data_IF_339773678921
#
_entry.id   IF_339773678921
#
_cell.length_a   1.000
_cell.length_b   1.000
_cell.length_c   1.000
_cell.angle_alpha   90.00
_cell.angle_beta   90.00
_cell.angle_gamma   90.00
#
_symmetry.space_group_name_H-M   'P 1'
#
loop_
_entity.id
_entity.type
_entity.pdbx_description
1 polymer ?
#
# COMPACT_ATOMS: atom_id res chain seq x y z
N UNK A 1 18.58 0.18 13.69
CA UNK A 1 17.11 0.45 13.81
C UNK A 1 15.95 -0.43 12.86
N UNK A 2 15.18 -1.18 13.38
CA UNK A 2 15.42 -2.20 12.65
C UNK A 2 13.73 -1.62 12.09
N UNK A 3 13.60 -1.94 10.94
CA UNK A 3 11.63 -2.04 10.35
C UNK A 3 10.74 -1.62 11.11
N UNK A 4 11.02 -2.66 12.19
CA UNK A 4 10.00 -3.18 13.72
C UNK A 4 9.85 -1.63 14.09
N UNK A 5 11.11 -0.59 14.57
CA UNK A 5 10.95 -0.02 15.84
C UNK A 5 10.15 1.44 14.87
N UNK A 6 9.54 1.61 13.51
CA UNK A 6 8.92 2.87 13.38
C UNK A 6 7.38 2.13 13.43
N UNK A 7 7.03 0.83 13.52
CA UNK A 7 5.52 0.81 13.27
C UNK A 7 4.93 0.57 14.84
N UNK A 8 5.69 1.07 15.89
CA UNK A 8 4.59 0.74 16.96
C UNK A 8 4.03 2.26 17.12
N UNK A 9 3.02 3.06 16.82
CA UNK A 9 1.92 4.02 17.23
C UNK A 9 2.21 3.15 18.85
N UNK A 10 3.37 4.52 20.01
CA UNK A 10 2.96 4.34 21.19
C UNK A 10 1.43 5.19 21.45
N UNK A 11 0.26 4.50 21.14
CA UNK A 11 -1.26 3.87 21.77
C UNK A 11 -1.42 4.18 22.98
N UNK A 12 -0.54 4.45 24.16
CA UNK A 12 -0.98 3.69 25.31
C UNK A 12 -2.18 4.88 26.08
N UNK A 13 -3.14 4.12 26.07
CA UNK A 13 -4.50 5.07 26.88
C UNK A 13 -5.64 4.54 26.46
N UNK A 14 -6.60 4.95 27.03
CA UNK A 14 -8.35 4.10 27.02
C UNK A 14 -8.53 4.05 25.10
N UNK A 15 -8.00 5.38 24.41
CA UNK A 15 -8.53 5.17 23.07
C UNK A 15 -7.28 4.18 22.13
N UNK A 16 -6.27 3.49 22.93
CA UNK A 16 -5.62 2.25 22.20
C UNK A 16 -6.93 0.89 22.75
N UNK A 17 -7.30 0.88 23.74
CA UNK A 17 -8.08 -0.47 23.71
C UNK A 17 -9.30 -0.28 23.21
N UNK A 18 -10.04 0.98 22.82
CA UNK A 18 -11.33 1.40 22.57
C UNK A 18 -10.88 1.17 20.66
N UNK A 19 -9.90 1.61 20.08
CA UNK A 19 -9.21 0.77 19.13
C UNK A 19 -9.68 -0.44 19.14
N UNK A 20 -8.63 -0.95 19.89
CA UNK A 20 -8.90 -2.86 19.80
C UNK A 20 -9.79 -3.30 19.68
N UNK A 21 -10.70 -2.92 20.68
CA UNK A 21 -11.73 -3.32 20.81
C UNK A 21 -12.95 -2.88 19.20
N UNK A 22 -12.62 -1.92 18.67
CA UNK A 22 -13.45 -1.43 17.91
C UNK A 22 -12.96 -2.08 16.61
N UNK A 23 -12.16 -2.54 16.94
CA UNK A 23 -10.96 -3.21 15.69
C UNK A 23 -11.48 -5.01 15.58
N UNK A 24 -11.42 -5.25 16.51
CA UNK A 24 -11.72 -6.80 17.04
C UNK A 24 -13.35 -6.92 16.23
N UNK A 25 -14.44 -5.92 16.56
CA UNK A 25 -15.78 -6.15 16.21
C UNK A 25 -16.21 -5.42 14.71
N UNK A 26 -15.17 -5.55 14.00
CA UNK A 26 -15.74 -4.47 13.13
C UNK A 26 -16.80 -5.30 11.72
N UNK A 27 -17.08 -6.86 12.11
CA UNK A 27 -17.85 -7.36 11.19
C UNK A 27 -19.55 -7.02 11.44
N UNK A 28 -19.46 -7.50 13.05
CA UNK A 28 -20.65 -7.01 13.76
C UNK A 28 -21.19 -5.48 13.55
N UNK A 29 -20.23 -4.57 13.32
CA UNK A 29 -20.54 -3.15 13.42
C UNK A 29 -21.03 -2.79 11.71
N UNK A 30 -20.27 -3.40 10.94
CA UNK A 30 -20.39 -3.05 9.43
C UNK A 30 -21.22 -3.79 8.89
N UNK A 31 -21.67 -5.47 9.95
CA UNK A 31 -22.98 -6.04 9.68
C UNK A 31 -24.47 -4.95 10.26
N UNK A 32 -24.36 -4.23 11.40
CA UNK A 32 -25.06 -3.78 11.58
C UNK A 32 -25.50 -2.11 10.44
N UNK A 33 -24.05 -1.12 10.22
CA UNK A 33 -24.18 -0.45 9.18
C UNK A 33 -24.99 -0.95 8.00
N UNK A 34 -24.01 -1.62 7.62
CA UNK A 34 -24.92 -2.44 6.35
C UNK A 34 -26.57 -2.22 6.39
N UNK A 35 -27.19 -2.67 7.01
CA UNK A 35 -29.03 -2.81 6.95
C UNK A 35 -29.58 -1.98 7.58
N UNK A 36 -28.93 -1.05 8.46
CA UNK A 36 -29.58 -0.05 9.08
C UNK A 36 -29.62 1.62 8.93
N UNK A 37 -28.16 1.71 8.64
CA UNK A 37 -27.66 3.03 7.96
C UNK A 37 -26.44 2.73 7.16
N UNK A 38 -26.82 2.66 5.63
CA UNK A 38 -25.66 1.51 4.44
C UNK A 38 -24.71 3.18 3.93
N UNK A 39 -25.03 4.46 4.00
CA UNK A 39 -23.77 5.46 4.07
C UNK A 39 -24.23 6.41 5.13
N UNK A 40 -23.52 6.03 6.40
CA UNK A 40 -23.14 6.67 7.85
C UNK A 40 -22.16 7.75 7.07
N UNK A 41 -22.35 9.71 8.02
CA UNK A 41 -21.50 10.45 7.14
C UNK A 41 -21.64 10.98 8.92
N UNK A 42 -20.20 11.44 9.17
CA UNK A 42 -19.75 12.76 9.96
C UNK A 42 -19.04 13.76 9.15
N UNK A 43 -19.92 14.91 10.01
CA UNK A 43 -19.39 16.12 9.04
C UNK A 43 -19.37 15.73 7.72
N UNK A 44 -18.10 15.95 7.02
CA UNK A 44 -17.64 16.40 5.13
C UNK A 44 -17.53 14.70 4.81
N UNK A 45 -17.27 13.89 6.06
CA UNK A 45 -16.46 12.25 5.80
C UNK A 45 -17.91 11.24 5.73
N UNK A 46 -18.29 10.81 4.38
CA UNK A 46 -18.87 9.80 4.01
C UNK A 46 -18.57 8.07 4.11
N UNK A 47 -19.41 7.17 4.50
CA UNK A 47 -18.63 5.86 5.04
C UNK A 47 -19.15 4.87 4.17
N UNK A 48 -19.27 4.33 2.40
CA UNK A 48 -19.69 3.24 1.79
C UNK A 48 -19.34 1.75 2.72
N UNK A 49 -20.36 1.23 3.31
CA UNK A 49 -20.36 -0.09 3.42
C UNK A 49 -20.94 -1.53 3.19
N UNK A 50 -21.92 -1.23 1.59
CA UNK A 50 -22.45 -2.00 0.98
C UNK A 50 -21.18 -2.10 0.09
N UNK A 51 -20.78 -3.64 -0.43
CA UNK A 51 -20.36 -3.77 -2.05
C UNK A 51 -20.46 -2.74 -2.87
N UNK A 52 -21.87 -3.09 -3.22
CA UNK A 52 -22.60 -2.40 -4.92
C UNK A 52 -22.07 -0.78 -4.68
N UNK A 53 -22.28 -0.67 -3.38
CA UNK A 53 -21.98 1.48 -3.37
C UNK A 53 -20.17 1.44 -3.86
N UNK A 54 -19.72 0.60 -2.63
CA UNK A 54 -17.65 0.86 -2.68
C UNK A 54 -18.10 0.62 -3.96
N UNK A 55 -17.97 -0.76 -4.90
CA UNK A 55 -17.80 -0.99 -6.47
C UNK A 55 -18.34 0.37 -7.43
N UNK A 56 -19.27 0.72 -7.03
CA UNK A 56 -19.85 2.12 -7.98
C UNK A 56 -19.01 2.75 -7.47
N UNK A 57 -18.77 3.76 -6.23
CA UNK A 57 -17.83 4.43 -6.30
C UNK A 57 -16.49 4.25 -6.77
N UNK A 58 -15.40 3.14 -6.92
CA UNK A 58 -14.35 2.42 -7.35
C UNK A 58 -14.62 3.00 -9.13
N UNK A 59 -15.72 2.35 -9.22
CA UNK A 59 -16.09 2.56 -10.82
C UNK A 59 -16.29 3.95 -11.64
N UNK A 60 -16.66 5.26 -10.59
CA UNK A 60 -16.90 6.85 -11.16
C UNK A 60 -16.14 7.34 -10.78
N UNK A 61 -14.92 7.15 -11.59
CA UNK A 61 -13.88 8.70 -11.52
C UNK A 61 -14.31 9.74 -11.78
N UNK A 62 -15.34 10.00 -12.31
CA UNK A 62 -15.96 11.45 -12.73
C UNK A 62 -16.31 12.08 -11.47
N UNK A 63 -16.50 11.11 -10.54
CA UNK A 63 -16.62 11.80 -8.89
C UNK A 63 -15.94 11.17 -7.84
N UNK A 64 -15.20 10.48 -8.20
CA UNK A 64 -14.74 10.11 -7.24
C UNK A 64 -12.84 10.22 -7.13
N UNK A 65 -12.92 11.51 -7.21
CA UNK A 65 -11.05 11.51 -7.58
C UNK A 65 -10.04 11.12 -6.32
N UNK A 66 -8.82 10.71 -6.98
CA UNK A 66 -7.71 10.12 -6.45
C UNK A 66 -7.51 10.50 -5.04
N UNK A 67 -7.37 10.61 -3.99
CA UNK A 67 -7.79 11.23 -2.67
C UNK A 67 -5.87 11.78 -2.33
N UNK A 68 -5.25 10.87 -2.40
CA UNK A 68 -3.66 10.90 -2.19
C UNK A 68 -3.50 11.55 -3.17
N UNK A 69 -3.81 12.49 -4.39
CA UNK A 69 -3.32 12.93 -5.56
C UNK A 69 -1.78 13.77 -5.27
N UNK A 70 -2.17 14.89 -4.19
CA UNK A 70 -1.18 16.17 -4.03
C UNK A 70 -0.04 15.20 -3.05
N UNK A 71 -0.21 14.29 -2.45
CA UNK A 71 0.79 13.72 -1.92
C UNK A 71 1.56 13.09 -2.71
N UNK A 72 1.34 12.38 -3.83
CA UNK A 72 1.65 11.67 -4.99
C UNK A 72 2.43 12.70 -5.72
N UNK A 73 1.33 13.47 -6.11
CA UNK A 73 2.78 14.91 -6.84
C UNK A 73 3.96 15.61 -5.73
N UNK A 74 3.89 15.82 -4.42
CA UNK A 74 5.06 15.73 -3.92
C UNK A 74 6.26 14.78 -4.09
N UNK A 75 5.59 13.35 -3.81
CA UNK A 75 6.69 12.10 -4.39
C UNK A 75 7.83 12.13 -5.54
N UNK A 76 6.66 12.79 -6.31
CA UNK A 76 7.08 12.56 -7.69
C UNK A 76 7.92 13.85 -8.35
N UNK A 77 7.90 15.00 -7.34
CA UNK A 77 8.65 15.97 -7.38
C UNK A 77 7.24 17.08 -8.71
N UNK A 78 6.56 16.63 -8.38
CA UNK A 78 5.33 17.69 -9.05
C UNK A 78 5.85 16.80 -10.71
N UNK A 79 6.19 16.29 -10.73
CA UNK A 79 5.56 15.13 -12.33
C UNK A 79 4.43 14.40 -12.34
N UNK A 80 3.65 14.67 -12.75
CA UNK A 80 2.78 13.46 -13.05
C UNK A 80 2.65 12.08 -13.14
N UNK A 81 1.87 11.27 -12.13
CA UNK A 81 2.09 9.84 -12.36
C UNK A 81 0.53 9.29 -12.95
N UNK A 82 0.80 8.55 -13.47
CA UNK A 82 -0.56 7.60 -13.62
C UNK A 82 -1.47 7.28 -12.28
N UNK A 83 -0.96 6.61 -11.37
CA UNK A 83 -1.78 6.51 -9.95
C UNK A 83 -2.81 7.51 -9.60
N UNK A 84 -2.23 9.00 -9.54
CA UNK A 84 -2.91 10.18 -9.73
C UNK A 84 -3.56 10.98 -10.40
N UNK A 85 -3.94 10.13 -11.58
CA UNK A 85 -4.47 10.39 -13.09
C UNK A 85 -5.84 10.33 -12.30
N UNK A 86 -6.45 10.73 -12.78
CA UNK A 86 -8.38 10.67 -13.84
C UNK A 86 -8.29 10.01 -15.16
N UNK A 87 -9.18 9.46 -15.30
CA UNK A 87 -9.25 8.90 -16.70
C UNK A 87 -8.84 10.55 -18.21
N UNK A 88 -8.00 10.94 -18.82
CA UNK A 88 -7.55 11.34 -19.83
C UNK A 88 -6.32 10.89 -20.75
N UNK A 89 -6.27 11.10 -21.60
CA UNK A 89 -5.18 11.19 -22.77
C UNK A 89 -3.80 10.84 -22.05
N UNK A 90 -3.42 11.47 -21.06
CA UNK A 90 -2.00 11.13 -20.22
C UNK A 90 -1.92 9.95 -19.92
N UNK A 91 -2.73 9.76 -18.90
CA UNK A 91 -3.09 8.63 -17.73
C UNK A 91 -3.12 7.28 -19.10
N UNK A 92 -3.93 7.27 -20.04
CA UNK A 92 -3.93 6.00 -20.90
C UNK A 92 -2.64 5.96 -21.57
N UNK A 93 -1.74 6.83 -21.89
CA UNK A 93 -0.54 6.99 -22.48
C UNK A 93 0.84 6.06 -21.79
N UNK A 94 0.41 6.73 -20.51
CA UNK A 94 1.55 6.07 -19.16
C UNK A 94 1.11 4.69 -18.61
N UNK A 95 -0.53 4.50 -18.98
CA UNK A 95 -0.70 3.24 -17.97
C UNK A 95 -0.37 1.90 -19.46
N UNK A 96 -0.36 2.66 -20.66
CA UNK A 96 -0.20 1.48 -21.62
C UNK A 96 1.39 1.47 -21.84
N UNK A 97 2.41 2.59 -21.56
CA UNK A 97 3.63 2.39 -21.34
C UNK A 97 4.05 1.33 -20.63
N UNK A 98 3.35 0.91 -19.31
CA UNK A 98 3.71 0.09 -17.87
C UNK A 98 3.70 -0.74 -18.80
N UNK A 99 1.91 -0.97 -19.31
CA UNK A 99 1.52 -2.54 -19.88
C UNK A 99 2.89 -3.38 -20.80
N UNK A 100 3.14 -2.17 -22.04
CA UNK A 100 4.12 -2.60 -22.61
C UNK A 100 5.71 -3.04 -22.29
N UNK A 101 5.82 -2.79 -20.91
CA UNK A 101 7.29 -3.25 -20.20
C UNK A 101 6.70 -4.37 -19.41
N UNK A 102 5.60 -4.56 -18.60
CA UNK A 102 5.25 -5.10 -17.66
C UNK A 102 3.99 -6.21 -18.02
N UNK A 103 4.72 -7.35 -18.87
CA UNK A 103 3.91 -8.11 -20.16
C UNK A 103 3.32 -9.36 -18.92
N UNK A 104 1.90 -9.64 -19.02
CA UNK A 104 1.37 -10.95 -17.96
C UNK A 104 2.35 -12.19 -18.64
N UNK A 105 2.85 -12.32 -19.42
CA UNK A 105 4.18 -13.58 -19.56
C UNK A 105 4.87 -14.03 -18.71
N UNK A 106 5.44 -12.39 -18.30
CA UNK A 106 6.74 -11.87 -17.60
C UNK A 106 6.33 -12.80 -15.52
N UNK A 107 4.84 -12.49 -15.49
CA UNK A 107 4.35 -13.47 -14.00
C UNK A 107 4.94 -14.70 -14.07
N UNK A 108 4.83 -15.47 -15.37
CA UNK A 108 4.73 -17.05 -14.90
C UNK A 108 6.03 -17.33 -15.28
N UNK A 109 6.73 -16.93 -16.59
CA UNK A 109 8.03 -17.24 -17.24
C UNK A 109 9.39 -16.47 -16.29
N UNK A 110 9.33 -15.54 -15.93
CA UNK A 110 10.21 -14.53 -14.82
C UNK A 110 9.85 -14.88 -13.64
N UNK A 111 8.82 -14.37 -13.42
CA UNK A 111 8.34 -13.57 -11.26
C UNK A 111 8.29 -15.01 -10.51
N UNK A 112 7.67 -15.80 -10.89
CA UNK A 112 6.93 -16.86 -10.61
C UNK A 112 8.27 -17.47 -10.35
N UNK A 113 9.13 -17.92 -10.90
CA UNK A 113 10.21 -18.95 -10.77
C UNK A 113 10.87 -18.20 -9.87
N UNK A 114 11.80 -16.67 -10.29
CA UNK A 114 12.52 -16.09 -9.16
C UNK A 114 11.88 -15.97 -7.68
N UNK A 115 11.06 -15.72 -7.48
CA UNK A 115 10.06 -15.30 -6.03
C UNK A 115 10.43 -17.36 -5.56
N UNK A 116 9.93 -18.17 -6.11
CA UNK A 116 10.25 -19.39 -5.54
C UNK A 116 11.62 -19.71 -4.88
N UNK A 117 12.35 -19.71 -5.88
CA UNK A 117 13.60 -20.09 -5.86
C UNK A 117 14.33 -19.20 -4.32
N UNK A 118 14.12 -17.96 -4.40
CA UNK A 118 14.12 -17.04 -3.61
C UNK A 118 13.82 -17.50 -2.34
N UNK A 119 12.30 -17.92 -1.94
CA UNK A 119 11.73 -17.96 -0.87
C UNK A 119 12.43 -19.52 -0.81
N UNK A 120 12.54 -20.72 -1.13
CA UNK A 120 13.41 -21.46 -1.03
C UNK A 120 14.79 -21.33 -0.83
N UNK A 121 15.38 -20.57 -0.23
CA UNK A 121 16.54 -20.14 -0.53
C UNK A 121 16.78 -19.75 0.84
N UNK A 122 15.46 -18.65 1.45
CA UNK A 122 15.57 -17.85 2.48
C UNK A 122 15.05 -19.45 3.70
N UNK A 123 13.86 -20.31 3.47
CA UNK A 123 13.56 -20.90 4.08
C UNK A 123 14.76 -22.24 4.31
N UNK A 124 15.67 -22.42 3.61
CA UNK A 124 16.52 -23.30 3.72
C UNK A 124 17.31 -22.79 4.94
N UNK A 125 17.73 -21.03 4.79
CA UNK A 125 18.70 -20.77 5.08
C UNK A 125 17.93 -20.34 7.35
N UNK A 126 16.93 -20.52 7.18
CA UNK A 126 16.14 -20.34 8.47
C UNK A 126 16.44 -21.72 9.98
N UNK A 127 17.11 -22.60 9.15
CA UNK A 127 17.25 -23.57 10.16
C UNK A 127 15.97 -23.94 10.90
N UNK A 128 14.93 -23.97 10.57
CA UNK A 128 13.53 -24.28 11.07
C UNK A 128 12.77 -23.21 11.57
N UNK A 129 13.19 -22.11 11.70
CA UNK A 129 12.57 -20.40 12.15
C UNK A 129 12.78 -19.82 11.05
N UNK A 130 11.89 -18.88 10.55
CA UNK A 130 12.29 -18.30 9.74
C UNK A 130 11.15 -16.87 10.21
N UNK A 131 11.38 -15.24 10.37
CA UNK A 131 10.77 -13.98 10.21
C UNK A 131 10.22 -14.01 9.11
N UNK A 132 8.45 -14.20 9.36
CA UNK A 132 7.86 -14.38 7.65
C UNK A 132 7.68 -12.94 7.27
N UNK A 133 7.81 -11.64 7.93
CA UNK A 133 7.32 -10.88 7.27
C UNK A 133 8.31 -10.16 6.90
N UNK A 134 9.50 -9.92 7.63
CA UNK A 134 10.55 -9.19 7.46
C UNK A 134 11.32 -9.40 6.68
N UNK A 135 11.76 -10.59 6.95
CA UNK A 135 12.52 -11.91 6.15
C UNK A 135 11.92 -12.57 4.93
N UNK A 136 11.18 -13.18 5.05
CA UNK A 136 10.81 -13.60 3.76
C UNK A 136 9.63 -12.53 2.60
N UNK A 137 8.58 -12.15 3.17
CA UNK A 137 7.41 -11.61 2.21
C UNK A 137 8.60 -10.27 2.08
N UNK A 138 8.97 -9.09 2.83
CA UNK A 138 9.04 -7.91 2.64
C UNK A 138 10.56 -7.96 1.81
N UNK A 139 11.86 -8.87 2.02
CA UNK A 139 12.95 -9.33 1.38
C UNK A 139 12.58 -9.61 0.17
N UNK A 140 12.35 -10.73 0.27
CA UNK A 140 12.12 -11.60 -1.25
C UNK A 140 11.07 -10.62 -2.39
N UNK A 141 10.23 -9.75 -1.90
CA UNK A 141 9.30 -9.33 -2.87
C UNK A 141 10.12 -7.90 -3.54
N UNK A 142 11.41 -7.20 -2.50
CA UNK A 142 11.83 -5.97 -2.88
C UNK A 142 13.00 -6.62 -3.54
N UNK A 143 13.69 -7.75 -3.23
CA UNK A 143 14.79 -7.79 -4.30
C UNK A 143 14.34 -8.46 -5.83
N UNK A 144 13.36 -9.29 -5.61
CA UNK A 144 12.83 -10.06 -7.17
C UNK A 144 12.79 -8.53 -7.70
N UNK A 145 11.32 -7.68 -7.50
CA UNK A 145 11.04 -6.45 -8.21
C UNK A 145 12.08 -5.48 -8.26
N UNK A 146 13.03 -5.50 -7.65
CA UNK A 146 14.43 -4.57 -8.10
C UNK A 146 15.28 -5.11 -8.79
N UNK A 147 15.38 -6.86 -8.86
CA UNK A 147 15.65 -7.30 -10.16
C UNK A 147 14.78 -7.37 -11.60
N UNK A 148 13.89 -7.19 -11.62
CA UNK A 148 12.74 -6.81 -12.62
C UNK A 148 12.88 -6.14 -13.18
N UNK A 149 12.98 -5.08 -12.50
CA UNK A 149 12.60 -3.37 -12.91
C UNK A 149 13.79 -2.85 -13.13
N UNK A 150 15.29 -3.32 -12.56
CA UNK A 150 16.27 -2.92 -12.74
C UNK A 150 17.07 -1.90 -11.82
N UNK A 151 15.86 -1.74 -10.21
CA UNK A 151 16.61 -0.50 -9.44
C UNK A 151 17.13 -0.91 -8.63
N UNK A 152 18.22 -0.33 -8.80
CA UNK A 152 19.55 -0.11 -7.69
C UNK A 152 19.09 0.92 -6.52
N UNK A 153 19.59 0.67 -5.06
CA UNK A 153 19.86 1.32 -4.49
C UNK A 153 21.04 2.32 -4.71
N UNK A 154 20.84 3.74 -3.68
CA UNK A 154 21.88 4.21 -3.76
C UNK A 154 22.94 3.53 -2.76
N UNK A 155 24.23 3.58 -2.72
CA UNK A 155 24.88 3.65 -1.01
C UNK A 155 24.59 4.02 0.00
N UNK A 156 24.17 3.08 1.10
CA UNK A 156 23.55 2.80 2.41
C UNK A 156 22.25 3.64 2.04
N UNK A 157 21.53 3.27 1.23
CA UNK A 157 20.03 3.39 1.52
C UNK A 157 19.49 1.95 1.06
N UNK A 158 18.54 1.35 2.12
CA UNK A 158 17.67 0.48 2.27
C UNK A 158 16.00 0.69 1.43
N UNK A 159 15.94 0.85 0.64
CA UNK A 159 14.87 1.21 -0.34
C UNK A 159 14.06 -0.12 0.40
N UNK A 160 13.53 -0.70 1.11
CA UNK A 160 12.39 -1.66 1.99
C UNK A 160 11.94 -0.42 3.02
N UNK A 161 13.10 0.66 3.84
CA UNK A 161 12.70 1.43 4.51
C UNK A 161 12.22 2.76 4.02
N UNK A 162 12.86 3.04 2.54
CA UNK A 162 12.23 4.55 1.78
C UNK A 162 10.42 3.71 1.29
N UNK A 163 10.21 2.67 0.78
CA UNK A 163 8.77 2.52 0.51
C UNK A 163 8.03 2.20 1.52
N UNK A 164 8.19 1.88 2.66
CA UNK A 164 7.55 1.82 4.02
C UNK A 164 7.31 3.30 4.25
N UNK A 165 8.40 4.41 4.41
CA UNK A 165 7.95 5.78 4.75
C UNK A 165 7.00 6.48 3.30
N UNK A 166 7.34 6.04 2.56
CA UNK A 166 6.33 6.44 1.26
C UNK A 166 4.92 6.19 1.10
N UNK A 167 4.99 5.02 1.60
CA UNK A 167 3.54 4.30 1.79
C UNK A 167 2.65 5.07 3.15
N UNK A 168 3.60 4.88 4.02
CA UNK A 168 2.89 5.69 5.04
C UNK A 168 2.89 7.54 4.83
N UNK A 169 3.63 8.14 4.37
CA UNK A 169 3.02 9.47 3.64
C UNK A 169 2.13 9.51 2.94
N UNK A 170 2.01 8.78 1.78
CA UNK A 170 0.93 8.44 0.67
C UNK A 170 -0.05 8.26 1.17
N UNK A 171 -0.37 7.22 2.62
CA UNK A 171 -1.81 6.78 2.74
C UNK A 171 -2.49 6.92 4.13
N UNK A 172 -1.10 7.61 5.28
CA UNK A 172 -1.10 7.56 6.56
C UNK A 172 -1.74 9.60 7.04
N UNK A 173 -2.83 9.92 7.52
CA UNK A 173 -2.88 11.29 7.69
C UNK A 173 -2.12 11.80 8.49
N UNK A 174 -2.08 10.74 9.51
CA UNK A 174 -1.48 11.43 11.05
C UNK A 174 -0.06 11.51 10.66
N UNK A 175 0.79 10.88 10.02
CA UNK A 175 2.66 10.97 9.94
C UNK A 175 2.98 12.18 9.39
N UNK A 176 2.06 13.14 8.94
CA UNK A 176 1.86 14.69 8.63
C UNK A 176 3.38 15.62 9.44
N UNK A 177 3.00 15.31 10.83
CA UNK A 177 3.73 15.95 12.04
C UNK A 177 4.97 15.48 12.35
N UNK A 178 6.27 15.93 11.18
CA UNK A 178 7.62 15.89 11.89
C UNK A 178 8.68 15.55 10.63
N UNK A 179 8.15 15.57 9.56
CA UNK A 179 9.15 15.68 8.66
C UNK A 179 10.29 17.70 8.96
N UNK A 180 10.93 17.30 9.87
CA UNK A 180 12.11 18.57 9.82
C UNK A 180 12.88 17.59 8.73
N UNK A 181 13.52 18.09 7.86
CA UNK A 181 14.63 17.79 7.19
C UNK A 181 15.80 17.96 7.73
#
# INVERSE_FOLDING_TARGET
MTATDVLRPAATGLGAKFGGFLFGHLSPIFGFLRFFWPVPHAGSTWMLTRYDDVRAGFLDDRVFMVPYKEKLDVIMGGVPFFLGMSDTTEYWRDVNAMRAIVRPADIRDRLIPAMNKRAEDVVAAGNGEIEVVDTLIRQLTFDVLNEYFGVVAPPGVDLRVWATRLFEFQFADRLVVNYTP
#
